data_IF_603982838241
#
_entry.id   IF_603982838241
#
_cell.length_a   1.000
_cell.length_b   1.000
_cell.length_c   1.000
_cell.angle_alpha   90.00
_cell.angle_beta   90.00
_cell.angle_gamma   90.00
#
_symmetry.space_group_name_H-M   'P 1'
#
loop_
_entity.id
_entity.type
_entity.pdbx_description
1 polymer ?
#
# COMPACT_ATOMS: atom_id res chain seq x y z
N UNK A 1 -56.92 -8.69 -12.51
CA UNK A 1 -56.60 -8.16 -11.08
C UNK A 1 -55.82 -7.26 -11.06
N UNK A 2 -55.18 -5.65 -11.80
CA UNK A 2 -54.26 -5.20 -11.73
C UNK A 2 -53.88 -4.30 -10.87
N UNK A 3 -52.57 -4.23 -9.87
CA UNK A 3 -52.75 -3.99 -8.89
C UNK A 3 -51.98 -2.31 -8.95
N UNK A 4 -52.32 -1.31 -8.55
CA UNK A 4 -52.74 0.37 -8.79
C UNK A 4 -51.05 0.55 -7.92
N UNK A 5 -50.11 1.04 -8.42
CA UNK A 5 -48.96 1.63 -7.61
C UNK A 5 -49.77 2.94 -7.30
N UNK A 6 -49.04 3.17 -5.92
CA UNK A 6 -49.41 4.51 -5.50
C UNK A 6 -48.06 5.23 -5.02
N UNK A 7 -47.78 6.29 -6.21
CA UNK A 7 -46.21 7.28 -6.12
C UNK A 7 -47.13 8.70 -5.22
N UNK A 8 -46.06 8.51 -4.16
CA UNK A 8 -46.35 9.54 -3.05
C UNK A 8 -45.00 10.76 -3.58
N UNK A 9 -45.55 11.89 -4.21
CA UNK A 9 -44.78 13.37 -4.59
C UNK A 9 -44.38 13.78 -3.72
N UNK A 10 -43.20 14.12 -3.08
CA UNK A 10 -43.05 15.39 -1.93
C UNK A 10 -42.31 16.12 -2.36
N UNK A 11 -42.95 17.50 -2.26
CA UNK A 11 -43.12 19.00 -2.80
C UNK A 11 -41.82 19.35 -1.75
N UNK A 12 -40.61 20.07 -2.23
CA UNK A 12 -39.84 20.67 -1.98
C UNK A 12 -40.09 22.05 -2.02
N UNK A 13 -39.76 23.08 -0.87
CA UNK A 13 -40.40 24.44 -1.35
C UNK A 13 -39.12 25.07 -1.51
N UNK A 14 -39.26 26.22 -2.44
CA UNK A 14 -38.39 26.98 -2.94
C UNK A 14 -37.31 27.68 -2.44
N UNK A 15 -36.09 27.69 -1.92
CA UNK A 15 -34.88 28.12 -1.55
C UNK A 15 -34.87 29.45 -1.82
N UNK A 16 -34.81 30.74 -0.96
CA UNK A 16 -34.33 31.90 -1.27
C UNK A 16 -33.32 32.52 -2.01
N UNK A 17 -32.96 33.42 -2.57
CA UNK A 17 -31.47 33.64 -3.07
C UNK A 17 -30.73 34.77 -2.26
N UNK A 18 -29.19 34.33 -2.64
CA UNK A 18 -28.24 35.12 -1.19
C UNK A 18 -28.51 36.81 -1.83
N UNK A 19 -28.84 37.92 -0.37
CA UNK A 19 -28.44 38.94 -0.96
C UNK A 19 -27.17 39.59 -1.04
N UNK A 20 -26.85 40.08 -1.65
CA UNK A 20 -25.73 40.98 -2.03
C UNK A 20 -25.32 41.60 -1.66
N UNK A 21 -24.18 41.46 -0.33
CA UNK A 21 -23.41 42.68 0.10
C UNK A 21 -22.89 43.63 -0.98
N UNK A 22 -23.20 44.70 -0.87
CA UNK A 22 -22.11 46.35 -1.14
C UNK A 22 -21.04 46.81 -0.49
N UNK A 23 -19.84 46.27 -0.52
CA UNK A 23 -18.71 46.52 -0.38
C UNK A 23 -18.61 48.15 -0.81
N UNK A 24 -18.15 49.10 0.05
CA UNK A 24 -17.90 50.40 -0.22
C UNK A 24 -16.62 50.56 -0.76
N UNK A 25 -16.55 51.75 -1.73
CA UNK A 25 -14.86 52.28 -2.51
C UNK A 25 -14.05 52.52 -1.71
N UNK A 26 -13.10 51.69 -1.56
CA UNK A 26 -11.50 52.33 -0.39
C UNK A 26 -10.92 53.21 -1.30
N UNK A 27 -10.79 54.52 -0.51
CA UNK A 27 -9.81 55.48 -1.07
C UNK A 27 -8.40 55.37 -1.47
N UNK A 28 -8.09 55.80 -2.42
CA UNK A 28 -6.21 55.51 -2.98
C UNK A 28 -5.90 56.52 -1.83
N UNK A 29 -4.29 55.98 -1.88
CA UNK A 29 -3.53 56.83 -1.21
C UNK A 29 -2.36 57.51 -2.64
N UNK A 30 -2.12 58.62 -2.45
CA UNK A 30 -1.26 59.31 -2.93
C UNK A 30 -0.09 59.26 -3.41
N UNK A 31 0.55 59.49 -4.89
CA UNK A 31 1.82 59.19 -5.28
C UNK A 31 2.78 59.87 -4.07
N UNK A 32 3.80 58.98 -4.21
CA UNK A 32 5.22 59.47 -3.88
C UNK A 32 5.93 58.93 -5.07
N UNK A 33 6.51 60.19 -5.92
CA UNK A 33 8.16 59.86 -6.66
C UNK A 33 9.20 59.67 -5.65
N UNK A 34 9.63 58.58 -6.18
CA UNK A 34 11.54 58.43 -5.51
C UNK A 34 12.13 57.31 -6.69
N UNK A 35 12.79 58.55 -7.05
CA UNK A 35 13.48 58.07 -7.84
C UNK A 35 14.54 57.18 -7.45
N UNK A 36 14.55 56.12 -8.24
CA UNK A 36 15.81 54.78 -7.77
C UNK A 36 17.17 54.49 -9.05
N UNK A 37 17.95 54.83 -8.72
CA UNK A 37 19.10 54.89 -9.60
C UNK A 37 19.28 52.94 -9.99
N UNK A 38 19.68 53.01 -11.00
CA UNK A 38 19.59 51.36 -11.71
C UNK A 38 20.65 50.72 -11.17
N UNK A 39 20.21 49.67 -10.18
CA UNK A 39 21.68 48.55 -10.16
C UNK A 39 21.26 47.22 -10.52
N UNK A 40 22.25 46.60 -11.38
CA UNK A 40 22.55 45.37 -11.95
C UNK A 40 21.81 44.16 -11.21
N UNK A 41 21.31 43.47 -11.43
CA UNK A 41 21.19 41.73 -11.55
C UNK A 41 20.13 41.02 -10.98
N UNK A 42 19.28 40.01 -11.74
CA UNK A 42 18.55 39.08 -11.27
C UNK A 42 18.88 38.57 -10.50
N UNK A 43 18.90 38.35 -9.16
CA UNK A 43 19.00 37.25 -8.32
C UNK A 43 17.73 36.26 -8.41
N UNK A 44 18.26 35.44 -9.31
CA UNK A 44 16.89 34.33 -9.84
C UNK A 44 17.30 33.37 -7.91
N UNK A 45 16.44 33.21 -7.54
CA UNK A 45 16.48 31.97 -6.57
C UNK A 45 17.38 30.67 -7.17
N UNK A 46 18.19 30.13 -6.47
CA UNK A 46 19.23 29.16 -6.86
C UNK A 46 17.58 28.03 -7.34
N UNK A 47 17.96 28.08 -8.89
CA UNK A 47 16.25 26.78 -8.72
C UNK A 47 17.60 25.35 -8.53
N UNK A 48 16.78 24.43 -7.83
CA UNK A 48 17.09 23.20 -7.19
C UNK A 48 16.69 22.69 -8.54
N UNK A 49 18.01 22.42 -9.46
CA UNK A 49 18.21 21.26 -10.45
C UNK A 49 17.65 20.40 -9.56
N UNK A 50 16.46 19.87 -9.94
CA UNK A 50 15.88 18.35 -9.44
C UNK A 50 17.20 17.62 -11.10
N UNK A 51 18.15 17.34 -10.39
CA UNK A 51 19.29 16.86 -11.15
C UNK A 51 18.34 15.75 -11.69
N UNK A 52 18.33 15.45 -13.17
CA UNK A 52 17.56 14.49 -13.88
C UNK A 52 18.44 13.45 -13.55
N UNK A 53 18.72 12.61 -12.96
CA UNK A 53 19.63 11.72 -12.45
C UNK A 53 19.01 10.56 -13.60
N UNK A 54 20.23 10.47 -14.38
CA UNK A 54 20.17 9.81 -16.07
C UNK A 54 20.27 8.34 -14.85
N UNK A 55 19.62 7.00 -15.82
CA UNK A 55 19.30 5.91 -15.13
C UNK A 55 20.33 5.25 -15.04
N UNK A 56 21.29 5.09 -13.86
CA UNK A 56 22.20 4.38 -13.51
C UNK A 56 22.51 3.23 -13.34
N UNK A 57 21.53 3.12 -12.60
CA UNK A 57 21.19 2.65 -11.02
C UNK A 57 19.40 2.09 -10.93
N UNK A 58 19.18 0.76 -11.52
CA UNK A 58 18.15 0.30 -10.70
C UNK A 58 18.26 -0.27 -9.33
N UNK A 59 17.37 0.00 -8.32
CA UNK A 59 17.47 -0.24 -7.02
C UNK A 59 17.16 -1.71 -7.06
N UNK A 60 18.02 -2.33 -6.50
CA UNK A 60 18.52 -3.73 -6.10
C UNK A 60 17.67 -4.14 -4.23
N UNK A 61 16.82 -5.27 -4.36
CA UNK A 61 16.24 -5.74 -3.42
C UNK A 61 17.41 -6.14 -2.85
N UNK A 62 16.89 -6.00 -1.18
CA UNK A 62 17.88 -6.68 -0.23
C UNK A 62 18.00 -8.61 -0.69
N UNK A 63 18.75 -9.11 -0.41
CA UNK A 63 18.88 -10.49 -0.79
C UNK A 63 17.85 -11.50 0.08
N UNK A 64 17.50 -11.29 1.13
CA UNK A 64 16.76 -11.59 2.16
C UNK A 64 15.00 -11.52 1.77
N UNK A 65 14.93 -10.47 0.89
CA UNK A 65 13.50 -10.05 0.37
C UNK A 65 13.49 -10.51 -1.14
N UNK A 66 14.52 -10.96 -1.88
CA UNK A 66 14.57 -11.04 -3.29
C UNK A 66 13.89 -12.21 -4.01
N UNK A 67 13.37 -12.48 -4.74
CA UNK A 67 12.52 -14.07 -5.62
C UNK A 67 13.76 -14.32 -6.52
N UNK A 68 13.76 -15.07 -6.96
CA UNK A 68 13.30 -16.52 -6.13
C UNK A 68 14.39 -16.94 -5.24
N UNK A 69 15.53 -16.21 -5.07
CA UNK A 69 15.94 -16.62 -3.71
C UNK A 69 15.72 -16.27 -2.62
N UNK A 70 15.09 -16.08 -2.33
CA UNK A 70 14.73 -15.43 -0.74
C UNK A 70 14.57 -16.80 0.82
N UNK A 71 16.06 -16.70 1.49
CA UNK A 71 16.09 -17.28 2.72
C UNK A 71 14.71 -17.26 3.30
N UNK A 72 14.11 -16.25 3.16
CA UNK A 72 13.38 -16.46 3.89
C UNK A 72 11.50 -17.32 4.14
N UNK A 73 11.56 -18.65 4.93
CA UNK A 73 10.62 -19.10 5.11
C UNK A 73 9.87 -18.18 6.21
N UNK A 74 8.43 -17.60 5.54
CA UNK A 74 7.52 -17.32 6.58
C UNK A 74 5.74 -17.48 5.69
N UNK A 75 5.31 -17.91 6.94
CA UNK A 75 3.41 -17.89 5.95
C UNK A 75 3.23 -16.52 6.69
N UNK A 76 2.90 -15.74 5.44
CA UNK A 76 1.97 -14.57 5.51
C UNK A 76 0.75 -14.26 6.23
N UNK A 77 -0.04 -15.54 6.96
CA UNK A 77 -1.25 -15.70 7.93
C UNK A 77 -0.69 -15.39 9.25
N UNK A 78 1.11 -15.98 9.47
CA UNK A 78 1.63 -15.49 10.74
C UNK A 78 2.04 -14.49 10.90
N UNK A 79 2.12 -13.56 12.13
CA UNK A 79 2.91 -12.71 12.50
C UNK A 79 4.53 -12.43 11.50
N UNK A 80 5.09 -11.70 11.52
CA UNK A 80 6.51 -11.53 10.73
C UNK A 80 7.38 -12.07 11.56
N UNK A 81 7.15 -12.19 13.11
CA UNK A 81 7.96 -12.58 14.21
C UNK A 81 8.18 -14.50 14.24
N UNK A 82 7.28 -14.78 13.21
CA UNK A 82 7.01 -15.85 13.04
C UNK A 82 8.17 -16.78 12.14
N UNK A 83 8.88 -15.59 11.15
CA UNK A 83 9.24 -15.30 9.97
C UNK A 83 11.02 -16.31 10.45
N UNK A 84 11.58 -16.99 9.58
CA UNK A 84 12.76 -17.77 10.04
C UNK A 84 13.75 -17.91 9.23
N UNK A 85 14.68 -18.13 9.20
CA UNK A 85 15.92 -18.73 7.90
C UNK A 85 16.41 -20.24 8.29
N UNK A 86 15.84 -20.79 7.00
CA UNK A 86 16.13 -22.53 7.05
C UNK A 86 17.41 -22.72 7.28
N UNK A 87 17.95 -23.30 8.25
CA UNK A 87 19.25 -23.67 8.29
C UNK A 87 19.44 -25.02 8.14
N UNK A 88 20.98 -25.81 7.54
CA UNK A 88 21.45 -26.69 7.08
C UNK A 88 21.43 -27.72 8.46
N UNK A 89 21.01 -27.30 9.95
CA UNK A 89 20.88 -27.98 11.25
C UNK A 89 19.60 -28.66 11.06
N UNK A 90 18.62 -28.10 10.30
CA UNK A 90 17.62 -28.55 10.24
C UNK A 90 16.40 -27.55 11.45
N UNK A 91 16.77 -26.94 12.36
CA UNK A 91 16.04 -26.11 13.15
C UNK A 91 15.79 -24.56 12.01
N UNK A 92 14.66 -23.89 12.12
CA UNK A 92 14.69 -22.90 11.67
C UNK A 92 15.14 -21.78 12.48
N UNK A 93 15.98 -20.79 12.41
CA UNK A 93 16.76 -20.07 12.82
C UNK A 93 15.67 -18.12 13.05
N UNK A 94 15.28 -17.77 14.22
CA UNK A 94 14.05 -16.67 14.03
C UNK A 94 15.19 -15.35 13.66
N UNK A 95 14.28 -14.27 13.03
CA UNK A 95 15.04 -13.16 11.94
C UNK A 95 15.85 -12.29 13.41
N UNK A 96 17.04 -12.37 13.18
CA UNK A 96 17.64 -11.31 13.98
C UNK A 96 17.37 -9.69 13.81
N UNK A 97 17.07 -8.94 14.90
CA UNK A 97 17.07 -7.68 14.96
C UNK A 97 17.58 -6.63 13.83
N UNK A 98 18.88 -6.89 13.35
CA UNK A 98 19.70 -6.48 12.42
C UNK A 98 19.31 -6.55 11.21
N UNK A 99 18.92 -7.64 10.73
CA UNK A 99 18.21 -8.28 9.13
C UNK A 99 16.85 -7.04 9.02
N UNK A 100 16.12 -6.87 10.19
CA UNK A 100 15.01 -6.07 9.93
C UNK A 100 15.09 -4.89 10.01
N UNK A 101 16.32 -4.18 10.47
CA UNK A 101 16.83 -2.57 10.21
C UNK A 101 17.55 -2.34 8.97
N UNK A 102 18.10 -3.43 8.46
CA UNK A 102 18.85 -3.28 7.25
C UNK A 102 18.07 -2.39 5.80
N UNK A 103 18.56 -1.79 5.32
CA UNK A 103 17.55 -1.32 3.85
C UNK A 103 16.81 -2.41 3.35
N UNK A 104 15.95 -1.97 2.85
CA UNK A 104 15.43 -3.16 2.24
C UNK A 104 15.77 -3.09 0.98
N UNK A 105 16.33 -1.97 0.14
CA UNK A 105 17.02 -1.36 -1.28
C UNK A 105 18.63 -1.04 -1.15
N UNK A 106 19.14 -1.35 -2.10
CA UNK A 106 20.38 -0.52 -2.31
C UNK A 106 20.23 -0.17 -4.01
N UNK A 107 20.54 1.71 -3.59
CA UNK A 107 20.76 2.40 -2.36
C UNK A 107 19.05 1.93 -2.37
N UNK A 108 19.56 2.81 -0.58
CA UNK A 108 18.07 2.61 0.45
C UNK A 108 16.47 3.75 -0.46
N UNK A 109 15.62 3.08 -0.23
CA UNK A 109 14.66 4.53 -1.34
C UNK A 109 13.07 3.96 0.37
N UNK A 110 13.15 6.00 0.16
CA UNK A 110 12.43 6.42 1.26
C UNK A 110 10.41 5.57 1.25
N UNK A 111 10.47 5.04 -0.22
CA UNK A 111 9.09 3.89 -0.17
C UNK A 111 9.50 3.25 -0.90
N UNK A 112 8.73 2.08 -1.42
CA UNK A 112 8.62 1.12 -1.94
C UNK A 112 6.83 0.90 -2.07
N UNK A 113 6.59 0.37 -3.06
CA UNK A 113 5.30 -0.04 -3.57
C UNK A 113 5.36 -1.51 -3.69
N UNK A 114 4.08 -2.43 -3.10
CA UNK A 114 3.98 -3.64 -3.52
C UNK A 114 2.92 -4.20 -4.07
N UNK A 115 2.74 -4.82 -4.85
CA UNK A 115 1.78 -5.32 -6.10
C UNK A 115 1.56 -7.35 -5.75
N UNK A 116 0.53 -7.65 -5.99
CA UNK A 116 0.26 -9.19 -6.21
C UNK A 116 -0.57 -9.78 -6.93
N UNK A 117 -0.33 -10.07 -8.31
CA UNK A 117 -0.69 -11.01 -9.38
C UNK A 117 -2.70 -11.18 -8.36
N UNK A 118 -2.33 -12.00 -7.26
CA UNK A 118 -3.19 -12.63 -6.62
C UNK A 118 -4.60 -11.32 -5.87
N UNK A 119 -3.57 -10.69 -5.57
CA UNK A 119 -4.52 -9.26 -5.00
C UNK A 119 -4.46 -7.86 -5.90
N UNK A 120 -5.79 -7.30 -5.60
CA UNK A 120 -6.50 -6.14 -6.70
C UNK A 120 -5.82 -5.24 -5.69
N UNK A 121 -5.10 -5.32 -4.83
CA UNK A 121 -4.78 -4.01 -3.98
C UNK A 121 -3.08 -4.05 -4.02
N UNK A 122 -2.71 -2.74 -4.33
CA UNK A 122 -0.95 -2.22 -4.10
C UNK A 122 -0.91 -2.29 -2.70
N UNK A 123 0.48 -2.44 -2.42
CA UNK A 123 0.89 -1.52 -0.97
C UNK A 123 1.53 -0.80 -1.18
N UNK A 124 1.68 0.66 -0.26
CA UNK A 124 2.09 1.43 -0.28
C UNK A 124 3.57 1.17 1.27
N UNK A 125 4.62 1.27 1.14
CA UNK A 125 5.13 0.79 2.10
C UNK A 125 6.36 2.29 2.32
N UNK A 126 6.27 2.68 3.65
CA UNK A 126 7.06 4.22 4.14
C UNK A 126 8.19 3.70 5.24
N UNK A 127 8.73 3.97 5.53
CA UNK A 127 9.93 3.80 6.71
C UNK A 127 9.32 3.87 7.67
N UNK A 128 9.09 3.32 9.02
CA UNK A 128 8.53 3.38 10.60
C UNK A 128 9.85 4.04 11.34
N UNK A 129 10.87 4.31 11.08
CA UNK A 129 11.80 5.10 12.06
C UNK A 129 12.84 5.93 11.55
N UNK A 130 13.47 5.09 9.94
CA UNK A 130 14.48 5.61 9.33
C UNK A 130 13.95 6.35 8.08
N UNK A 131 14.70 6.76 7.23
CA UNK A 131 14.93 7.88 5.99
C UNK A 131 14.73 6.77 5.06
N UNK A 132 14.76 5.49 5.55
CA UNK A 132 14.91 4.30 4.38
C UNK A 132 13.84 3.21 4.35
N UNK A 133 13.57 2.75 4.12
CA UNK A 133 12.41 1.24 3.96
C UNK A 133 13.41 0.63 4.24
N UNK A 134 13.06 0.01 5.49
CA UNK A 134 13.99 -1.62 5.94
C UNK A 134 13.02 -2.92 5.98
N UNK A 135 14.28 -3.64 5.95
CA UNK A 135 13.42 -5.08 5.51
C UNK A 135 12.05 -5.50 6.55
N UNK A 136 12.21 -5.14 7.71
CA UNK A 136 11.43 -5.10 9.11
C UNK A 136 10.22 -4.23 8.44
N UNK A 137 10.58 -2.91 7.85
CA UNK A 137 9.37 -2.22 7.71
C UNK A 137 8.12 -2.70 5.88
N UNK A 138 9.26 -3.77 5.27
CA UNK A 138 8.61 -4.57 4.42
C UNK A 138 7.86 -5.46 4.37
N UNK A 139 8.07 -6.32 5.93
CA UNK A 139 7.61 -7.49 6.16
C UNK A 139 5.96 -7.47 7.35
N UNK A 140 6.48 -6.23 8.09
CA UNK A 140 5.15 -5.79 8.83
C UNK A 140 4.03 -4.99 8.15
N UNK A 141 4.37 -4.47 6.55
CA UNK A 141 3.40 -3.61 5.90
C UNK A 141 2.49 -4.71 5.18
N UNK A 142 3.33 -5.80 4.95
CA UNK A 142 2.66 -6.70 4.06
C UNK A 142 1.92 -7.44 5.05
N UNK A 143 2.50 -7.74 6.17
CA UNK A 143 1.29 -8.95 6.87
C UNK A 143 -0.05 -7.55 7.93
N UNK A 144 0.49 -6.47 7.49
CA UNK A 144 -0.55 -5.34 8.59
C UNK A 144 -1.57 -5.58 7.15
N UNK A 145 -1.64 -5.28 5.91
CA UNK A 145 -2.30 -4.67 5.08
C UNK A 145 -3.40 -6.70 4.74
N UNK A 146 -2.56 -7.53 4.79
CA UNK A 146 -3.14 -8.59 4.37
C UNK A 146 -4.50 -8.99 5.48
N UNK A 147 -3.72 -8.54 6.60
CA UNK A 147 -4.98 -8.44 7.90
C UNK A 147 -6.41 -7.96 8.01
N UNK A 148 -6.69 -6.45 6.84
CA UNK A 148 -7.45 -6.21 6.69
C UNK A 148 -8.97 -6.55 6.34
N UNK A 149 -9.78 -6.51 7.01
CA UNK A 149 -10.81 -7.10 6.67
C UNK A 149 -11.49 -6.63 4.92
N UNK A 150 -11.94 -7.87 4.22
CA UNK A 150 -12.54 -7.28 2.90
C UNK A 150 -14.30 -7.29 2.91
N UNK A 151 -14.75 -6.03 2.11
CA UNK A 151 -15.79 -5.71 2.24
C UNK A 151 -16.74 -6.76 1.15
N UNK A 152 -18.02 -6.54 1.37
CA UNK A 152 -18.45 -7.43 0.19
C UNK A 152 -18.57 -7.11 -1.06
N UNK A 153 -18.15 -6.12 -1.22
CA UNK A 153 -18.09 -5.23 -3.18
C UNK A 153 -16.81 -5.88 -3.14
N UNK A 154 -16.15 -5.67 -2.73
CA UNK A 154 -14.15 -5.99 -3.17
C UNK A 154 -14.44 -7.45 -3.28
N UNK A 155 -15.05 -8.13 -2.77
CA UNK A 155 -15.29 -9.62 -3.03
C UNK A 155 -16.13 -10.01 -3.96
N UNK A 156 -17.25 -9.16 -4.69
CA UNK A 156 -18.10 -9.49 -5.68
C UNK A 156 -17.41 -8.93 -7.16
N UNK A 157 -16.31 -8.68 -6.89
CA UNK A 157 -15.78 -8.06 -7.93
C UNK A 157 -14.89 -10.05 -8.85
N UNK A 158 -14.71 -10.25 -7.64
CA UNK A 158 -14.14 -11.49 -8.25
C UNK A 158 -15.24 -12.40 -8.81
N UNK A 159 -14.62 -13.36 -9.83
CA UNK A 159 -15.27 -14.62 -10.05
C UNK A 159 -16.25 -15.55 -9.09
N UNK A 160 -17.34 -15.69 -9.34
CA UNK A 160 -18.00 -17.05 -8.30
C UNK A 160 -17.58 -18.15 -7.61
N UNK A 161 -16.33 -18.77 -8.89
CA UNK A 161 -15.38 -19.63 -8.72
C UNK A 161 -14.41 -19.09 -7.59
N UNK A 162 -14.13 -18.32 -7.76
CA UNK A 162 -13.20 -17.37 -6.72
C UNK A 162 -13.38 -17.16 -5.50
N UNK A 163 -14.62 -16.74 -5.48
CA UNK A 163 -15.31 -16.27 -4.52
C UNK A 163 -15.88 -17.32 -3.55
N UNK A 164 -16.25 -18.81 -3.83
CA UNK A 164 -15.77 -19.70 -3.09
C UNK A 164 -14.71 -20.10 -2.43
N UNK A 165 -13.41 -20.11 -3.71
CA UNK A 165 -12.44 -20.49 -3.00
C UNK A 165 -11.69 -19.74 -1.78
N UNK A 166 -12.15 -18.10 -1.60
CA UNK A 166 -11.37 -17.23 -0.53
C UNK A 166 -12.59 -17.61 0.64
N UNK A 167 -13.88 -18.08 0.37
CA UNK A 167 -14.61 -18.38 1.36
C UNK A 167 -13.75 -19.69 2.08
N UNK A 168 -13.57 -20.69 0.62
CA UNK A 168 -12.74 -21.97 1.89
C UNK A 168 -12.01 -21.52 2.72
N UNK A 169 -10.81 -20.47 2.57
CA UNK A 169 -9.58 -20.54 2.71
C UNK A 169 -9.70 -19.62 4.22
N UNK A 170 -11.00 -18.54 3.83
CA UNK A 170 -11.30 -18.04 5.45
C UNK A 170 -11.78 -18.85 6.32
N UNK A 171 -12.64 -20.17 6.09
CA UNK A 171 -13.22 -21.55 6.77
C UNK A 171 -11.78 -21.66 7.31
N UNK A 172 -10.52 -22.36 6.70
CA UNK A 172 -9.11 -23.05 6.90
C UNK A 172 -9.00 -22.01 7.78
N UNK A 173 -8.78 -20.81 7.50
CA UNK A 173 -7.83 -20.07 8.71
C UNK A 173 -8.40 -19.97 9.88
N UNK A 174 -9.51 -19.94 10.65
CA UNK A 174 -9.96 -19.74 11.77
C UNK A 174 -10.29 -20.78 12.19
N UNK A 175 -10.27 -21.85 11.87
CA UNK A 175 -10.14 -23.43 12.17
C UNK A 175 -8.85 -24.09 12.00
N UNK A 176 -7.73 -22.94 11.93
CA UNK A 176 -6.04 -23.80 12.54
C UNK A 176 -6.02 -22.84 13.62
N UNK A 177 -6.98 -22.07 14.36
CA UNK A 177 -6.92 -21.75 15.85
C UNK A 177 -7.38 -22.48 16.53
N UNK A 178 -6.63 -23.39 17.62
CA UNK A 178 -6.82 -24.32 18.41
C UNK A 178 -7.99 -23.63 19.47
N UNK A 179 -7.76 -22.69 20.04
CA UNK A 179 -8.69 -21.94 21.23
C UNK A 179 -10.02 -21.65 20.20
N UNK A 180 -11.09 -22.03 21.02
CA UNK A 180 -12.46 -22.03 20.51
C UNK A 180 -13.02 -20.22 20.59
N UNK A 181 -12.42 -19.72 21.72
CA UNK A 181 -12.22 -18.38 21.91
C UNK A 181 -12.06 -17.29 20.98
N UNK A 182 -10.80 -17.46 20.35
CA UNK A 182 -9.72 -16.71 19.33
C UNK A 182 -10.61 -17.14 18.08
N UNK A 183 -10.94 -18.51 17.96
CA UNK A 183 -12.16 -19.14 17.03
C UNK A 183 -13.12 -18.03 16.14
N UNK A 184 -13.92 -18.13 17.02
CA UNK A 184 -15.22 -16.85 17.29
C UNK A 184 -14.77 -15.87 17.12
N UNK A 185 -13.94 -15.27 17.71
CA UNK A 185 -13.52 -13.38 17.40
C UNK A 185 -12.78 -13.24 16.20
N UNK A 186 -11.60 -14.65 15.19
CA UNK A 186 -11.27 -14.70 14.29
C UNK A 186 -12.33 -15.12 13.25
N UNK A 187 -13.80 -15.61 13.57
CA UNK A 187 -14.57 -16.16 12.50
C UNK A 187 -15.27 -14.27 12.48
N UNK A 188 -15.78 -13.66 13.28
CA UNK A 188 -16.20 -12.39 13.42
C UNK A 188 -15.95 -10.99 12.55
N UNK A 189 -13.99 -11.28 12.18
CA UNK A 189 -13.87 -10.54 11.14
C UNK A 189 -13.81 -10.67 10.07
N UNK A 190 -14.39 -11.80 9.80
CA UNK A 190 -14.70 -12.14 8.25
C UNK A 190 -13.65 -12.42 7.21
N UNK A 191 -14.02 -12.32 6.12
CA UNK A 191 -12.99 -12.58 4.62
C UNK A 191 -11.86 -11.47 5.06
N UNK A 192 -10.70 -11.93 4.86
CA UNK A 192 -9.09 -10.81 5.15
C UNK A 192 -8.42 -10.95 3.82
N UNK A 193 -7.85 -9.82 3.42
CA UNK A 193 -7.07 -10.07 2.16
C UNK A 193 -6.23 -10.99 2.15
N UNK A 194 -5.53 -11.58 3.37
CA UNK A 194 -4.85 -12.63 3.46
C UNK A 194 -5.47 -13.85 2.68
N UNK A 195 -6.62 -14.28 2.51
CA UNK A 195 -7.38 -14.94 2.45
C UNK A 195 -7.87 -15.32 0.92
N UNK A 196 -7.76 -14.07 -0.13
CA UNK A 196 -7.78 -13.76 -1.49
C UNK A 196 -6.07 -14.78 -1.66
N UNK A 197 -5.62 -15.00 -0.87
CA UNK A 197 -4.04 -15.96 -1.36
C UNK A 197 -4.54 -17.33 -1.41
N UNK A 198 -5.34 -17.63 -0.92
CA UNK A 198 -5.79 -19.35 -0.96
C UNK A 198 -4.53 -20.00 -0.09
N UNK A 199 -4.21 -20.69 -1.27
CA UNK A 199 -2.95 -21.94 -0.76
C UNK A 199 -1.67 -21.39 -1.41
N UNK A 200 -1.57 -20.14 -2.02
CA UNK A 200 -0.55 -19.29 -2.19
C UNK A 200 -0.04 -18.41 -1.16
N UNK A 201 0.18 -18.98 0.34
CA UNK A 201 0.76 -18.16 1.01
C UNK A 201 1.74 -17.67 1.53
N UNK A 202 2.32 -18.89 1.29
CA UNK A 202 4.37 -18.72 1.30
C UNK A 202 4.78 -17.31 0.93
N UNK A 203 5.61 -16.56 1.43
CA UNK A 203 6.49 -15.40 0.97
C UNK A 203 7.45 -16.20 0.14
N UNK A 204 7.70 -16.01 -1.02
CA UNK A 204 8.59 -16.16 -1.98
C UNK A 204 9.39 -15.39 -2.67
N UNK A 205 9.73 -13.58 -2.15
CA UNK A 205 10.44 -12.68 -2.22
C UNK A 205 9.66 -11.87 -3.02
N UNK A 206 10.42 -10.64 -3.18
CA UNK A 206 9.93 -9.47 -4.13
C UNK A 206 10.91 -9.57 -5.07
N UNK A 207 10.32 -9.43 -6.53
CA UNK A 207 10.71 -8.97 -7.96
C UNK A 207 10.36 -7.61 -8.53
N UNK A 208 11.28 -7.13 -9.13
CA UNK A 208 11.24 -6.08 -9.64
C UNK A 208 10.54 -5.76 -11.35
N UNK A 209 8.79 -5.13 -10.92
CA UNK A 209 8.36 -4.75 -11.96
C UNK A 209 8.80 -4.19 -13.57
N UNK A 210 9.11 -4.44 -13.83
CA UNK A 210 10.19 -3.69 -15.57
C UNK A 210 9.41 -2.88 -16.44
N UNK A 211 7.93 -3.00 -16.29
CA UNK A 211 7.40 -2.52 -17.31
C UNK A 211 5.79 -3.16 -17.11
N UNK A 212 4.71 -1.97 -17.79
CA UNK A 212 3.33 -2.45 -17.65
C UNK A 212 2.30 -1.58 -17.15
N UNK A 213 1.43 -1.81 -17.04
CA UNK A 213 -0.18 -0.71 -16.67
C UNK A 213 0.38 -0.30 -14.62
N UNK A 214 1.19 -1.38 -14.02
CA UNK A 214 1.40 -1.91 -13.07
C UNK A 214 1.88 -0.58 -12.28
N UNK A 215 2.73 0.07 -13.49
CA UNK A 215 3.92 1.15 -13.11
C UNK A 215 3.34 2.59 -12.35
N UNK A 216 2.33 3.19 -13.00
CA UNK A 216 1.58 4.40 -13.05
C UNK A 216 2.22 5.23 -13.12
N UNK A 217 3.12 5.58 -13.88
CA UNK A 217 3.84 6.67 -13.67
C UNK A 217 4.80 6.51 -12.86
N UNK A 218 5.55 5.32 -12.00
CA UNK A 218 6.62 5.71 -11.39
C UNK A 218 7.55 4.96 -11.93
N UNK A 219 8.65 5.24 -11.05
CA UNK A 219 10.01 5.19 -11.96
C UNK A 219 10.53 3.22 -11.86
N UNK A 220 11.44 3.09 -12.52
CA UNK A 220 12.08 1.68 -12.45
C UNK A 220 12.16 1.63 -11.10
N UNK A 221 11.63 0.38 -10.79
CA UNK A 221 12.17 -0.15 -9.31
C UNK A 221 11.99 0.75 -7.90
N UNK A 222 10.54 1.15 -8.26
CA UNK A 222 9.95 1.50 -7.14
C UNK A 222 8.51 0.97 -6.68
N UNK A 223 8.18 -0.44 -8.14
CA UNK A 223 7.01 -0.98 -7.75
C UNK A 223 7.81 -2.62 -8.02
N UNK A 224 7.35 -3.51 -6.72
CA UNK A 224 7.82 -4.57 -6.55
C UNK A 224 6.55 -5.98 -7.18
N UNK A 225 6.91 -6.91 -7.77
CA UNK A 225 6.05 -8.16 -7.28
C UNK A 225 6.39 -8.92 -6.42
N UNK A 226 5.16 -9.28 -5.36
CA UNK A 226 5.09 -9.97 -4.37
C UNK A 226 5.16 -11.12 -5.09
N UNK A 227 6.22 -12.20 -4.59
CA UNK A 227 6.23 -13.62 -5.37
C UNK A 227 5.58 -14.80 -4.31
N UNK A 228 4.66 -15.83 -4.92
CA UNK A 228 4.28 -16.19 -3.41
C UNK A 228 4.39 -18.27 -3.90
N UNK A 229 4.28 -18.85 -2.65
CA UNK A 229 4.88 -20.30 -2.84
C UNK A 229 3.37 -20.98 -2.31
N UNK A 230 3.16 -22.31 -2.57
CA UNK A 230 2.20 -23.15 -1.95
C UNK A 230 2.69 -23.32 -0.12
N UNK A 231 1.45 -23.48 0.03
CA UNK A 231 1.58 -23.61 1.91
C UNK A 231 2.04 -25.12 1.99
#
# INVERSE_FOLDING_TARGET
>A
MPGTTKRVHFDVPPTPPPKRVEVPPTPSPARSDTSLPSSAGLITPPQFAFAQLSPKYSPQIHPALAAPHTALAWDLITSPSAAAVPTARGSPSPLHPSLLAEPATHPGLPSLTVICDMLPWSVSITPARTHVVTVGDVLYALYRMLRIAVTETELGVLPPETQTRVHTAFHTRHKMLADARARAEEKQKGVKRVDFLLDFRRFAGLSIVLSGAALNGKGLGEVWALQLAMA
#
